data_IF_377283102348
#
_entry.id   IF_377283102348
#
_cell.length_a   1.000
_cell.length_b   1.000
_cell.length_c   1.000
_cell.angle_alpha   90.00
_cell.angle_beta   90.00
_cell.angle_gamma   90.00
#
_symmetry.space_group_name_H-M   'P 1'
#
loop_
_entity.id
_entity.type
_entity.pdbx_description
1 polymer ?
#
# COMPACT_ATOMS: atom_id res chain seq x y z
N UNK A 1 -69.22 20.94 9.77
CA UNK A 1 -68.56 21.84 9.43
C UNK A 1 -67.05 21.72 9.67
N UNK A 2 -66.44 21.02 8.73
CA UNK A 2 -65.06 21.22 9.03
C UNK A 2 -63.48 21.98 8.57
N UNK A 3 -63.16 22.78 9.55
CA UNK A 3 -62.07 23.43 8.95
C UNK A 3 -61.01 22.54 8.17
N UNK A 4 -61.17 22.92 6.88
CA UNK A 4 -59.79 22.62 6.12
C UNK A 4 -58.56 23.38 6.41
N UNK A 5 -57.93 22.72 7.35
CA UNK A 5 -56.45 23.21 7.73
C UNK A 5 -55.46 23.43 6.14
N UNK A 6 -55.13 24.73 5.87
CA UNK A 6 -54.07 25.19 4.89
C UNK A 6 -52.76 24.93 4.99
N UNK A 7 -52.58 23.85 5.02
CA UNK A 7 -51.09 23.67 4.90
C UNK A 7 -50.17 24.57 4.01
N UNK A 8 -49.94 25.70 4.15
CA UNK A 8 -48.63 26.69 3.24
C UNK A 8 -47.72 26.01 2.56
N UNK A 9 -47.54 26.30 1.63
CA UNK A 9 -46.81 25.81 0.66
C UNK A 9 -45.12 25.79 1.24
N UNK A 10 -44.50 24.51 0.80
CA UNK A 10 -43.13 24.83 1.39
C UNK A 10 -42.34 26.38 1.04
N UNK A 11 -42.01 26.87 1.85
CA UNK A 11 -41.00 28.42 1.17
C UNK A 11 -40.27 27.97 0.41
N UNK A 12 -39.94 28.90 -1.03
CA UNK A 12 -38.92 28.17 -1.99
C UNK A 12 -37.91 29.17 -1.43
N UNK A 13 -37.31 29.64 -0.27
CA UNK A 13 -36.28 30.30 0.15
C UNK A 13 -35.82 29.78 1.66
N UNK A 14 -36.10 28.17 2.09
CA UNK A 14 -36.02 27.18 3.36
C UNK A 14 -34.95 26.33 2.56
N UNK A 15 -33.78 28.05 2.61
CA UNK A 15 -32.11 26.92 2.93
C UNK A 15 -32.15 25.52 4.10
N UNK A 16 -32.22 24.37 3.68
CA UNK A 16 -32.10 23.31 4.99
C UNK A 16 -30.80 23.63 5.92
N UNK A 17 -31.06 23.28 6.63
CA UNK A 17 -30.54 24.15 7.75
C UNK A 17 -28.64 23.62 7.63
N UNK A 18 -27.86 23.89 7.74
CA UNK A 18 -26.40 23.59 6.87
C UNK A 18 -25.85 22.33 7.75
N UNK A 19 -26.92 22.06 8.93
CA UNK A 19 -26.60 20.76 9.49
C UNK A 19 -27.14 19.70 8.95
N UNK A 20 -27.89 19.48 8.41
CA UNK A 20 -28.66 18.45 7.31
C UNK A 20 -27.90 17.46 6.40
N UNK A 21 -27.42 19.02 5.51
CA UNK A 21 -26.22 18.97 4.39
C UNK A 21 -24.85 17.92 5.38
N UNK A 22 -24.18 18.84 6.59
CA UNK A 22 -23.10 17.74 6.67
C UNK A 22 -22.78 16.19 6.88
N UNK A 23 -24.46 16.00 7.76
CA UNK A 23 -24.89 14.69 8.10
C UNK A 23 -25.10 13.77 6.86
N UNK A 24 -25.21 14.25 5.86
CA UNK A 24 -25.92 13.44 4.34
C UNK A 24 -24.73 13.48 3.50
N UNK A 25 -23.38 14.25 4.06
CA UNK A 25 -22.09 14.15 3.06
C UNK A 25 -21.09 12.97 3.91
N UNK A 26 -21.54 12.78 4.95
CA UNK A 26 -20.63 11.91 5.70
C UNK A 26 -19.96 10.45 5.32
N UNK A 27 -21.38 9.92 5.17
CA UNK A 27 -21.10 8.48 4.71
C UNK A 27 -20.59 8.63 2.89
N UNK A 28 -21.33 9.52 2.65
CA UNK A 28 -20.29 9.63 1.14
C UNK A 28 -19.18 9.50 0.90
N UNK A 29 -18.17 10.76 1.72
CA UNK A 29 -16.77 10.68 2.07
C UNK A 29 -16.26 9.36 2.54
N UNK A 30 -17.35 8.70 3.40
CA UNK A 30 -16.63 7.31 3.94
C UNK A 30 -16.55 6.54 2.65
N UNK A 31 -17.40 6.36 2.09
CA UNK A 31 -17.39 5.38 0.63
C UNK A 31 -16.44 5.64 -0.22
N UNK A 32 -16.15 7.27 -0.87
CA UNK A 32 -15.32 7.75 -1.19
C UNK A 32 -13.91 7.29 -1.16
N UNK A 33 -13.72 6.90 0.49
CA UNK A 33 -12.25 7.03 0.79
C UNK A 33 -12.06 5.41 0.98
N UNK A 34 -13.29 4.40 1.08
CA UNK A 34 -12.65 3.11 0.70
C UNK A 34 -12.66 2.71 -0.82
N UNK A 35 -13.27 3.31 -1.18
CA UNK A 35 -12.58 3.66 -2.93
C UNK A 35 -11.35 3.78 -3.04
N UNK A 36 -11.06 4.62 -2.47
CA UNK A 36 -9.77 5.35 -2.98
C UNK A 36 -8.63 4.32 -2.16
N UNK A 37 -9.13 3.67 -1.21
CA UNK A 37 -8.40 2.72 -0.63
C UNK A 37 -8.25 1.29 -1.14
N UNK A 38 -9.18 0.99 -1.96
CA UNK A 38 -9.52 -0.19 -2.69
C UNK A 38 -8.51 -0.33 -4.26
N UNK A 39 -8.54 1.28 -4.33
CA UNK A 39 -7.88 1.62 -5.92
C UNK A 39 -5.96 1.36 -5.28
N UNK A 40 -6.11 1.98 -3.91
CA UNK A 40 -4.14 1.64 -3.68
C UNK A 40 -4.25 0.33 -3.79
N UNK A 41 -4.70 -0.52 -2.78
CA UNK A 41 -4.88 -1.82 -2.87
C UNK A 41 -4.48 -2.42 -3.81
N UNK A 42 -4.87 -2.50 -5.10
CA UNK A 42 -5.38 -3.22 -6.58
C UNK A 42 -3.96 -2.51 -7.37
N UNK A 43 -3.70 -1.43 -7.11
CA UNK A 43 -2.45 -1.08 -7.63
C UNK A 43 -0.79 -1.53 -7.07
N UNK A 44 -0.93 -1.77 -5.61
CA UNK A 44 -0.20 -2.59 -4.79
C UNK A 44 0.52 -4.25 -5.26
N UNK A 45 -0.93 -4.66 -5.22
CA UNK A 45 -1.18 -6.50 -6.12
C UNK A 45 -0.84 -6.25 -7.31
N UNK A 46 -1.02 -5.53 -8.12
CA UNK A 46 -0.38 -5.01 -9.49
C UNK A 46 1.25 -5.39 -9.43
N UNK A 47 1.95 -4.18 -8.73
CA UNK A 47 3.24 -4.28 -8.67
C UNK A 47 3.67 -5.73 -8.26
N UNK A 48 3.12 -6.37 -6.88
CA UNK A 48 3.28 -7.82 -7.00
C UNK A 48 3.22 -8.78 -8.20
N UNK A 49 2.69 -8.54 -8.51
CA UNK A 49 1.75 -9.48 -9.87
C UNK A 49 3.39 -9.14 -10.92
N UNK A 50 3.92 -8.05 -11.09
CA UNK A 50 4.60 -7.76 -12.68
C UNK A 50 6.55 -8.08 -11.58
N UNK A 51 6.46 -7.93 -10.29
CA UNK A 51 7.58 -8.52 -9.23
C UNK A 51 7.74 -10.08 -9.98
N UNK A 52 6.64 -10.69 -9.81
CA UNK A 52 6.48 -11.91 -10.07
C UNK A 52 6.90 -12.58 -11.23
N UNK A 53 6.27 -12.20 -12.20
CA UNK A 53 6.37 -11.85 -13.64
C UNK A 53 8.03 -12.26 -14.65
N UNK A 54 8.64 -10.87 -13.82
CA UNK A 54 10.25 -10.95 -13.70
C UNK A 54 10.67 -11.74 -13.26
N UNK A 55 10.46 -12.27 -12.14
CA UNK A 55 11.07 -13.48 -11.74
C UNK A 55 10.78 -14.59 -12.37
N UNK A 56 9.70 -14.97 -12.27
CA UNK A 56 9.39 -16.08 -13.16
C UNK A 56 9.92 -16.29 -14.66
N UNK A 57 10.33 -15.37 -15.70
CA UNK A 57 10.82 -14.81 -16.22
C UNK A 57 12.79 -15.47 -16.63
N UNK A 58 12.89 -14.57 -15.33
CA UNK A 58 14.18 -14.51 -15.21
C UNK A 58 14.32 -15.93 -14.76
N UNK A 59 13.66 -17.24 -14.11
CA UNK A 59 14.01 -18.14 -13.47
C UNK A 59 14.12 -19.10 -14.76
N UNK A 60 12.92 -18.81 -15.24
CA UNK A 60 12.71 -19.78 -16.84
C UNK A 60 14.12 -19.42 -17.70
N UNK A 61 14.55 -18.62 -18.20
CA UNK A 61 15.89 -17.89 -18.73
C UNK A 61 16.82 -18.99 -17.76
N UNK A 62 17.41 -18.95 -16.78
CA UNK A 62 18.22 -19.19 -15.87
C UNK A 62 18.18 -20.71 -15.76
N UNK A 63 17.01 -21.45 -16.14
CA UNK A 63 16.88 -23.21 -16.58
C UNK A 63 17.42 -23.45 -17.47
N UNK A 64 17.23 -22.76 -18.58
CA UNK A 64 17.52 -22.87 -20.06
C UNK A 64 19.15 -22.51 -20.14
N UNK A 65 19.78 -21.25 -19.77
CA UNK A 65 21.03 -21.17 -19.69
C UNK A 65 22.25 -21.92 -19.08
N UNK A 66 21.50 -22.38 -17.77
CA UNK A 66 22.56 -23.05 -17.01
C UNK A 66 23.28 -24.14 -18.02
N UNK A 67 22.26 -25.37 -18.26
CA UNK A 67 22.69 -26.56 -18.85
C UNK A 67 23.10 -25.84 -20.27
N UNK A 68 22.98 -24.77 -21.17
CA UNK A 68 23.49 -24.76 -22.57
C UNK A 68 24.78 -24.42 -22.47
N UNK A 69 25.09 -23.67 -21.16
CA UNK A 69 26.82 -22.73 -20.70
C UNK A 69 27.49 -23.85 -20.46
N UNK A 70 26.99 -24.94 -19.54
CA UNK A 70 27.95 -25.97 -19.35
C UNK A 70 28.35 -27.16 -20.16
N UNK A 71 27.43 -27.50 -21.62
CA UNK A 71 27.69 -27.94 -22.70
C UNK A 71 28.67 -27.35 -23.52
N UNK A 72 28.85 -25.99 -23.39
CA UNK A 72 29.31 -25.07 -24.71
C UNK A 72 30.49 -25.30 -23.90
N UNK A 73 30.95 -25.00 -22.29
CA UNK A 73 32.24 -24.83 -22.00
C UNK A 73 33.14 -26.27 -21.81
N UNK A 74 32.24 -27.32 -21.81
CA UNK A 74 33.17 -28.78 -21.40
C UNK A 74 33.32 -29.52 -22.86
N UNK A 75 32.63 -28.81 -24.29
CA UNK A 75 33.27 -29.36 -24.91
C UNK A 75 34.69 -28.95 -26.27
N UNK A 76 35.53 -29.12 -25.50
CA UNK A 76 36.55 -28.79 -26.45
C UNK A 76 36.77 -28.78 -27.89
N UNK A 77 35.44 -29.51 -28.75
CA UNK A 77 35.89 -29.75 -30.05
C UNK A 77 35.29 -28.45 -30.68
N UNK A 78 34.36 -27.25 -29.66
CA UNK A 78 34.39 -26.27 -30.16
C UNK A 78 35.32 -25.40 -30.80
N UNK A 79 35.48 -24.89 -32.36
CA UNK A 79 35.82 -23.86 -32.52
C UNK A 79 35.70 -22.43 -32.37
N UNK A 80 36.72 -21.74 -31.33
CA UNK A 80 36.35 -20.36 -30.93
C UNK A 80 37.17 -19.79 -31.86
N UNK A 81 36.56 -18.36 -32.10
CA UNK A 81 37.04 -17.36 -32.92
C UNK A 81 38.20 -16.80 -32.51
N UNK A 82 37.75 -16.68 -30.75
CA UNK A 82 39.10 -15.82 -30.15
C UNK A 82 39.24 -16.76 -28.67
N UNK A 83 40.58 -16.32 -28.48
CA UNK A 83 41.51 -17.46 -27.52
C UNK A 83 41.02 -16.78 -26.23
N UNK A 84 40.48 -15.88 -26.24
CA UNK A 84 39.21 -14.86 -25.01
C UNK A 84 37.86 -15.77 -24.85
N UNK A 85 37.68 -15.74 -25.64
CA UNK A 85 36.19 -16.08 -26.52
C UNK A 85 35.37 -16.56 -24.86
N UNK A 86 35.76 -17.67 -24.66
CA UNK A 86 35.02 -18.80 -23.33
C UNK A 86 35.36 -17.74 -22.40
N UNK A 87 36.23 -17.01 -21.56
CA UNK A 87 36.28 -15.81 -20.69
C UNK A 87 35.44 -14.91 -20.41
N UNK A 88 35.54 -14.24 -22.08
CA UNK A 88 34.24 -13.84 -22.55
C UNK A 88 32.63 -13.90 -22.15
N UNK A 89 32.40 -15.10 -22.05
CA UNK A 89 30.90 -15.18 -21.80
C UNK A 89 30.77 -16.09 -20.63
N UNK A 90 31.66 -16.56 -20.19
CA UNK A 90 31.91 -16.78 -18.30
C UNK A 90 31.33 -15.55 -17.82
N UNK A 91 32.16 -14.36 -17.83
CA UNK A 91 31.94 -12.93 -17.48
C UNK A 91 30.48 -12.39 -17.99
N UNK A 92 30.27 -12.56 -18.96
CA UNK A 92 28.86 -11.92 -19.35
C UNK A 92 28.28 -12.79 -18.71
N UNK A 93 28.01 -14.07 -18.61
CA UNK A 93 26.95 -14.61 -17.53
C UNK A 93 26.98 -14.46 -16.08
N UNK A 94 28.02 -14.18 -15.29
CA UNK A 94 27.89 -13.62 -13.45
C UNK A 94 27.84 -12.44 -14.30
N UNK A 95 27.75 -11.76 -14.78
CA UNK A 95 26.68 -10.13 -14.94
C UNK A 95 25.55 -10.56 -15.23
N UNK A 96 24.87 -11.21 -16.22
CA UNK A 96 23.79 -11.60 -16.62
C UNK A 96 22.92 -12.12 -14.83
N UNK A 97 24.04 -13.00 -14.33
CA UNK A 97 23.21 -13.23 -13.28
C UNK A 97 23.31 -12.63 -12.22
N UNK A 98 24.07 -12.12 -11.94
CA UNK A 98 24.13 -10.70 -10.51
C UNK A 98 23.45 -9.62 -11.27
N UNK A 99 22.55 -9.16 -12.10
CA UNK A 99 21.79 -8.70 -12.62
C UNK A 99 20.16 -9.02 -12.26
N UNK A 100 20.19 -10.53 -12.88
CA UNK A 100 19.17 -11.27 -12.19
C UNK A 100 18.80 -11.41 -10.50
N UNK A 101 19.80 -11.60 -9.97
CA UNK A 101 19.90 -11.53 -8.53
C UNK A 101 19.61 -10.20 -7.94
N UNK A 102 20.26 -9.40 -8.46
CA UNK A 102 19.47 -7.96 -8.03
C UNK A 102 18.42 -8.05 -8.57
N UNK A 103 17.70 -7.88 -9.32
CA UNK A 103 16.39 -8.18 -10.15
C UNK A 103 15.55 -8.56 -8.82
N UNK A 104 15.82 -9.54 -8.40
CA UNK A 104 15.27 -10.58 -7.62
C UNK A 104 14.87 -10.37 -6.25
N UNK A 105 16.22 -8.82 -5.85
CA UNK A 105 16.28 -8.48 -4.77
C UNK A 105 15.40 -7.08 -4.45
N UNK A 106 15.47 -6.74 -5.80
CA UNK A 106 14.74 -5.28 -5.68
C UNK A 106 12.46 -5.60 -5.89
N UNK A 107 12.89 -6.80 -6.59
CA UNK A 107 11.37 -7.45 -6.76
C UNK A 107 10.93 -7.45 -5.17
N UNK A 108 11.17 -8.52 -4.50
CA UNK A 108 10.98 -8.90 -3.26
C UNK A 108 11.48 -7.15 -2.05
N UNK A 109 12.17 -6.41 -2.11
CA UNK A 109 11.51 -5.41 -1.93
C UNK A 109 11.04 -4.03 -2.09
N UNK A 110 10.31 -4.80 -3.25
CA UNK A 110 8.71 -4.27 -3.80
C UNK A 110 7.43 -4.92 -3.31
N UNK A 111 7.76 -6.24 -2.62
CA UNK A 111 6.54 -7.13 -2.66
C UNK A 111 6.57 -6.95 -0.66
N UNK A 112 7.65 -7.29 -0.74
CA UNK A 112 8.12 -7.33 0.92
C UNK A 112 8.05 -5.87 1.77
N UNK A 113 7.00 -4.87 1.65
CA UNK A 113 6.86 -4.05 3.16
C UNK A 113 8.47 -4.38 4.06
N UNK A 114 9.06 -3.77 4.07
CA UNK A 114 10.18 -3.77 5.45
C UNK A 114 9.45 -3.92 6.72
N UNK A 115 8.93 -5.10 7.42
CA UNK A 115 8.42 -4.83 8.14
C UNK A 115 9.57 -4.21 9.45
N UNK A 116 9.23 -2.86 9.69
CA UNK A 116 9.93 -2.92 10.78
C UNK A 116 9.38 -2.90 12.11
N UNK A 117 10.33 -3.46 13.09
CA UNK A 117 9.86 -4.09 14.22
C UNK A 117 9.58 -3.20 14.88
N UNK A 118 8.90 -1.67 14.33
CA UNK A 118 8.05 -0.90 15.37
C UNK A 118 6.82 -1.03 14.96
N UNK A 119 5.64 -1.83 16.40
CA UNK A 119 4.50 -1.58 15.97
C UNK A 119 4.11 0.37 16.01
N UNK A 120 3.77 0.68 14.34
CA UNK A 120 3.39 2.05 14.49
C UNK A 120 2.08 2.49 15.19
N UNK A 121 2.45 3.30 15.84
CA UNK A 121 1.30 3.86 17.18
C UNK A 121 0.38 4.24 16.52
N UNK A 122 -0.08 4.24 15.20
CA UNK A 122 -1.13 4.50 14.32
C UNK A 122 -2.23 2.98 13.68
N UNK A 123 -1.40 1.93 13.80
CA UNK A 123 -2.00 0.73 13.34
C UNK A 123 -2.82 0.24 14.62
N UNK A 124 -2.45 0.99 15.73
CA UNK A 124 -3.92 0.81 16.96
C UNK A 124 -4.92 1.36 16.79
N UNK A 125 -4.36 2.59 15.86
CA UNK A 125 -6.13 3.45 15.24
C UNK A 125 -6.81 2.81 14.15
N UNK A 126 -6.21 1.43 13.46
CA UNK A 126 -7.23 1.21 12.45
C UNK A 126 -7.43 -0.16 12.62
N UNK A 127 -8.17 -0.61 13.90
CA UNK A 127 -8.37 -1.67 14.48
C UNK A 127 -9.63 -2.54 13.02
N UNK A 128 -10.14 -2.07 13.11
CA UNK A 128 -11.54 -2.60 11.91
C UNK A 128 -11.55 -2.14 10.89
N UNK A 129 -10.31 -1.74 10.57
CA UNK A 129 -10.16 -1.53 8.83
C UNK A 129 -9.24 -2.05 8.08
N UNK A 130 -7.81 -2.05 8.94
CA UNK A 130 -6.29 -2.14 7.92
C UNK A 130 -6.47 -3.50 8.37
N UNK A 131 -6.07 -4.56 7.63
CA UNK A 131 -5.51 -6.38 7.91
C UNK A 131 -4.70 -6.35 8.93
N UNK A 132 -3.75 -6.42 8.38
CA UNK A 132 -2.16 -5.97 9.47
C UNK A 132 -2.82 -5.96 11.41
N UNK A 133 -4.01 -4.41 11.44
CA UNK A 133 -4.55 -4.25 12.56
C UNK A 133 -5.57 -5.36 13.42
N UNK A 134 -6.59 -5.81 12.09
CA UNK A 134 -7.30 -6.27 12.68
C UNK A 134 -6.88 -7.67 13.47
N UNK A 135 -5.47 -8.21 12.36
CA UNK A 135 -4.85 -9.50 12.62
C UNK A 135 -4.55 -9.64 14.33
N UNK A 136 -3.82 -8.46 14.15
CA UNK A 136 -3.15 -7.91 16.16
C UNK A 136 -4.21 -7.92 17.17
N UNK A 137 -5.28 -7.85 16.92
CA UNK A 137 -6.71 -7.23 17.92
C UNK A 137 -7.32 -8.54 17.92
N UNK A 138 -7.87 -8.69 17.04
CA UNK A 138 -9.27 -10.22 16.76
C UNK A 138 -8.07 -11.23 16.24
N UNK A 139 -9.24 -12.56 17.36
CA UNK A 139 -8.41 -13.94 16.74
C UNK A 139 -9.13 -14.18 15.88
N UNK A 140 -8.96 -15.29 14.72
CA UNK A 140 -9.93 -15.55 13.79
C UNK A 140 -10.73 -16.32 14.28
N UNK A 141 -11.32 -16.67 15.40
CA UNK A 141 -12.29 -16.99 16.66
C UNK A 141 -13.51 -16.23 17.05
N UNK A 142 -13.11 -14.49 16.81
CA UNK A 142 -13.43 -13.87 17.77
C UNK A 142 -14.59 -13.01 16.63
N UNK A 143 -15.05 -13.43 15.61
CA UNK A 143 -15.93 -12.56 14.91
C UNK A 143 -16.94 -12.07 15.75
N UNK A 144 -17.68 -12.74 16.63
CA UNK A 144 -18.70 -11.62 17.35
C UNK A 144 -18.30 -10.28 17.94
N UNK A 145 -16.98 -10.18 18.75
CA UNK A 145 -16.66 -9.19 19.12
C UNK A 145 -16.34 -8.29 18.56
N UNK A 146 -15.50 -8.61 16.99
CA UNK A 146 -15.31 -7.56 15.50
C UNK A 146 -16.71 -6.98 15.41
N UNK A 147 -17.73 -8.04 14.97
CA UNK A 147 -19.16 -7.53 14.76
C UNK A 147 -19.15 -6.07 15.53
N UNK A 148 -19.43 -6.71 16.94
CA UNK A 148 -20.03 -5.73 17.68
C UNK A 148 -18.98 -4.01 17.75
N UNK A 149 -17.53 -4.67 18.24
CA UNK A 149 -16.97 -3.41 18.38
C UNK A 149 -17.16 -2.77 17.04
N UNK A 150 -16.84 -3.11 16.18
CA UNK A 150 -17.32 -2.41 14.82
C UNK A 150 -18.63 -1.77 14.60
N UNK A 151 -19.54 -2.10 15.11
CA UNK A 151 -21.14 -2.20 15.10
C UNK A 151 -21.43 -0.14 16.34
N UNK A 152 -20.45 -0.40 17.42
CA UNK A 152 -20.32 0.37 18.29
C UNK A 152 -19.36 1.82 18.08
N UNK A 153 -18.49 1.86 16.77
CA UNK A 153 -17.46 3.00 16.40
C UNK A 153 -18.61 3.92 15.61
N UNK A 154 -19.37 2.95 14.78
CA UNK A 154 -19.96 4.20 13.72
C UNK A 154 -19.26 4.86 12.49
N UNK A 155 -19.85 5.29 11.53
CA UNK A 155 -19.58 5.86 10.14
C UNK A 155 -18.23 6.99 11.03
N UNK A 156 -18.21 7.95 11.61
CA UNK A 156 -17.13 9.02 12.16
C UNK A 156 -16.05 7.80 12.64
N UNK A 157 -16.04 6.85 13.56
CA UNK A 157 -15.26 6.16 13.78
C UNK A 157 -14.41 5.46 12.70
N UNK A 158 -15.25 5.01 11.88
CA UNK A 158 -14.85 4.53 10.65
C UNK A 158 -13.60 5.14 9.50
N UNK A 159 -14.40 6.47 9.56
CA UNK A 159 -13.78 7.67 9.12
C UNK A 159 -12.76 7.42 9.26
N UNK A 160 -11.77 8.03 10.92
CA UNK A 160 -11.09 8.35 11.19
C UNK A 160 -9.84 6.54 11.34
N UNK A 161 -10.48 5.80 11.32
CA UNK A 161 -9.68 4.46 11.47
C UNK A 161 -8.79 4.55 9.68
N UNK A 162 -9.72 5.03 8.74
CA UNK A 162 -9.62 5.15 7.62
C UNK A 162 -8.02 5.63 6.87
N UNK A 163 -8.25 7.31 7.28
CA UNK A 163 -7.85 8.56 7.43
C UNK A 163 -6.39 8.12 8.36
N UNK A 164 -6.30 7.45 8.95
CA UNK A 164 -5.08 7.06 9.78
C UNK A 164 -4.83 5.84 9.25
N UNK A 165 -4.86 4.86 8.56
CA UNK A 165 -4.48 3.93 7.52
C UNK A 165 -3.50 4.43 6.28
N UNK A 166 -4.66 5.42 5.56
CA UNK A 166 -4.08 6.23 4.53
C UNK A 166 -3.17 7.05 5.06
N UNK A 167 -2.64 7.53 6.47
CA UNK A 167 -1.67 8.36 6.60
C UNK A 167 -0.43 7.34 7.19
N UNK A 168 -0.50 5.93 7.57
CA UNK A 168 0.66 4.76 7.61
C UNK A 168 1.26 4.68 6.15
N UNK A 169 -0.06 4.10 5.05
CA UNK A 169 0.22 3.80 3.37
C UNK A 169 0.86 5.03 3.29
N UNK A 170 0.77 6.34 3.48
CA UNK A 170 1.44 7.38 2.71
C UNK A 170 3.01 7.49 3.25
N UNK A 171 2.66 7.20 4.48
CA UNK A 171 4.54 6.79 4.86
C UNK A 171 5.14 5.86 4.86
N UNK A 172 4.60 4.78 4.66
CA UNK A 172 5.04 3.73 4.39
C UNK A 172 5.96 3.71 2.79
N UNK A 173 4.41 4.57 1.86
CA UNK A 173 5.14 4.90 0.48
C UNK A 173 6.25 5.90 0.27
N UNK A 174 5.93 6.87 0.81
CA UNK A 174 7.05 7.90 1.20
C UNK A 174 8.57 7.35 1.50
N UNK A 175 8.48 5.99 2.49
CA UNK A 175 9.94 6.26 2.73
C UNK A 175 10.26 5.12 1.51
N UNK A 176 9.12 3.83 1.17
CA UNK A 176 9.55 3.01 -0.06
C UNK A 176 9.88 3.98 -1.46
N UNK A 177 9.36 4.82 -1.72
CA UNK A 177 9.80 5.70 -3.29
C UNK A 177 9.84 7.05 -2.88
N UNK A 178 10.83 6.90 -1.48
CA UNK A 178 11.88 8.16 -1.43
C UNK A 178 12.96 7.68 -2.90
N UNK A 179 13.07 8.55 -3.51
CA UNK A 179 13.89 9.15 -4.87
C UNK A 179 15.37 8.90 -3.90
N UNK A 180 16.27 8.17 -4.27
CA UNK A 180 17.52 7.80 -4.81
C UNK A 180 17.47 9.42 -5.36
N UNK A 181 18.17 10.53 -4.74
CA UNK A 181 18.64 12.01 -5.65
C UNK A 181 17.86 13.28 -5.50
N UNK A 182 16.44 13.23 -4.68
CA UNK A 182 16.13 14.85 -4.28
C UNK A 182 17.08 14.75 -3.16
N UNK A 183 17.65 16.48 -3.52
CA UNK A 183 18.13 17.13 -2.33
C UNK A 183 17.00 16.92 -1.39
N UNK A 184 17.40 16.98 0.22
CA UNK A 184 17.03 16.98 1.30
C UNK A 184 16.50 18.20 1.91
N UNK A 185 16.03 19.40 0.84
CA UNK A 185 16.00 20.68 1.03
C UNK A 185 14.27 21.61 1.09
N UNK A 186 13.31 20.16 0.97
CA UNK A 186 12.05 20.74 0.35
C UNK A 186 10.54 20.71 1.79
N UNK A 187 11.01 19.40 2.40
CA UNK A 187 10.20 18.88 3.20
C UNK A 187 10.49 18.83 4.86
N UNK A 188 11.10 19.55 5.47
CA UNK A 188 11.41 20.06 6.77
C UNK A 188 10.83 21.79 7.64
N UNK A 189 9.55 21.93 6.46
CA UNK A 189 8.61 22.80 7.07
C UNK A 189 7.83 21.99 8.38
N UNK A 190 8.37 21.57 9.61
CA UNK A 190 7.62 20.90 10.59
C UNK A 190 6.08 22.02 10.95
N UNK A 191 5.39 21.07 11.37
CA UNK A 191 4.52 21.92 11.40
C UNK A 191 4.80 22.55 13.08
N UNK A 192 4.49 24.49 12.82
CA UNK A 192 4.39 24.86 14.47
C UNK A 192 4.10 24.55 15.47
N UNK A 193 5.40 24.30 16.38
CA UNK A 193 5.37 23.57 17.25
C UNK A 193 3.73 24.70 18.61
N UNK A 194 3.18 24.33 18.57
CA UNK A 194 1.93 25.41 19.22
C UNK A 194 0.66 24.32 19.86
N UNK A 195 -0.18 23.35 19.42
CA UNK A 195 -1.59 23.09 19.51
C UNK A 195 -1.69 22.11 20.21
N UNK A 196 -1.13 21.38 21.26
CA UNK A 196 -1.61 20.42 22.09
C UNK A 196 -1.48 20.32 23.67
N UNK A 197 -1.37 21.60 24.00
CA UNK A 197 -1.44 21.49 25.48
C UNK A 197 -3.02 21.39 25.78
N UNK A 198 -3.48 20.00 26.59
CA UNK A 198 -4.51 19.95 27.09
C UNK A 198 -4.59 20.62 28.30
N UNK A 199 -6.23 20.49 28.53
CA UNK A 199 -6.25 21.13 29.54
C UNK A 199 -6.54 20.38 31.18
N UNK A 200 -5.66 19.57 31.66
CA UNK A 200 -5.98 18.96 33.25
C UNK A 200 -7.82 18.97 33.93
N UNK A 201 -7.96 17.84 33.78
CA UNK A 201 -9.12 18.09 34.44
C UNK A 201 -8.62 17.00 35.55
#
# INVERSE_FOLDING_TARGET
MGETEVIPPPSKDAVPPATVRVEALAPLEAENLIDIYQVIAEWIRFADAKAAVVLTVGGGLAGLLIPTLKDYLHNDKLIHPFDWWTKGVVVLYVLWLGVLVLSGIWAFRCILPFRRDGRHPALGRCAHFHPAAIESQYRLDDVDRFIRDCSQVGTAGLKNEVDAGLLIDSHISAAKYHRPGLPRTASSAGPPDGYYRQPNK
#
